data_IF_184482813723
#
_entry.id   IF_184482813723
#
_cell.length_a   1.000
_cell.length_b   1.000
_cell.length_c   1.000
_cell.angle_alpha   90.00
_cell.angle_beta   90.00
_cell.angle_gamma   90.00
#
_symmetry.space_group_name_H-M   'P 1'
#
loop_
_entity.id
_entity.type
_entity.pdbx_description
1 polymer ?
#
# COMPACT_ATOMS: atom_id res chain seq x y z
N UNK A 1 -17.42 23.56 57.70
CA UNK A 1 -16.40 22.77 57.55
C UNK A 1 -17.20 21.61 56.02
N UNK A 2 -16.69 22.07 54.86
CA UNK A 2 -17.19 20.95 54.07
C UNK A 2 -16.08 21.18 52.99
N UNK A 3 -15.44 19.55 52.43
CA UNK A 3 -14.31 19.80 52.05
C UNK A 3 -14.87 18.74 51.12
N UNK A 4 -15.44 18.86 49.80
CA UNK A 4 -15.63 18.25 48.55
C UNK A 4 -14.30 17.82 47.84
N UNK A 5 -12.86 17.28 48.10
CA UNK A 5 -12.51 16.68 47.18
C UNK A 5 -12.72 16.18 45.60
N UNK A 6 -13.17 17.02 44.76
CA UNK A 6 -13.73 16.42 43.82
C UNK A 6 -11.89 15.86 42.76
N UNK A 7 -12.51 14.14 42.97
CA UNK A 7 -11.56 13.44 42.10
C UNK A 7 -12.13 13.39 40.31
N UNK A 8 -10.61 14.43 40.44
CA UNK A 8 -10.23 14.08 38.66
C UNK A 8 -9.90 13.62 38.33
N UNK A 9 -10.61 12.22 37.64
CA UNK A 9 -9.99 11.28 37.17
C UNK A 9 -9.57 11.47 35.77
N UNK A 10 -8.21 11.28 35.62
CA UNK A 10 -7.44 11.53 34.49
C UNK A 10 -7.55 10.60 33.55
N UNK A 11 -8.52 10.89 32.77
CA UNK A 11 -8.92 9.53 31.30
C UNK A 11 -7.81 9.90 31.04
N UNK A 12 -7.17 8.85 30.10
CA UNK A 12 -5.78 9.00 29.55
C UNK A 12 -6.59 8.42 28.34
N UNK A 13 -6.66 9.59 27.23
CA UNK A 13 -7.03 9.09 25.80
C UNK A 13 -5.92 8.37 25.52
N UNK A 14 -6.08 7.18 25.58
CA UNK A 14 -5.26 6.27 24.68
C UNK A 14 -5.54 6.39 22.80
N UNK A 15 -4.89 6.72 22.17
CA UNK A 15 -5.12 7.31 20.76
C UNK A 15 -4.16 5.94 20.23
N UNK A 16 -5.21 4.74 19.96
CA UNK A 16 -3.74 3.98 19.03
C UNK A 16 -4.28 4.07 17.89
N UNK A 17 -2.71 4.22 17.58
CA UNK A 17 -2.79 4.73 16.21
C UNK A 17 -2.63 2.90 15.64
N UNK A 18 -3.09 2.54 14.29
CA UNK A 18 -3.29 1.69 13.58
C UNK A 18 -2.02 1.90 12.31
N UNK A 19 -0.92 1.59 12.28
CA UNK A 19 0.51 1.29 11.40
C UNK A 19 -0.19 0.39 10.47
N UNK A 20 -0.32 0.62 9.15
CA UNK A 20 -0.52 -0.17 8.46
C UNK A 20 1.16 -0.89 7.77
N UNK A 21 1.50 -2.28 7.97
CA UNK A 21 2.80 -2.40 8.16
C UNK A 21 2.67 -3.25 6.57
N UNK A 22 1.55 -3.22 5.78
CA UNK A 22 2.02 -3.79 4.66
C UNK A 22 2.13 -2.48 3.51
N UNK A 23 1.68 -1.38 3.90
CA UNK A 23 1.90 -0.01 2.83
C UNK A 23 3.22 -0.04 2.69
N UNK A 24 4.69 0.03 3.70
CA UNK A 24 6.38 -0.13 3.68
C UNK A 24 6.22 -0.79 2.58
N UNK A 25 5.89 -2.24 3.33
CA UNK A 25 6.71 -3.30 2.12
C UNK A 25 6.02 -3.27 0.49
N UNK A 26 4.82 -3.01 0.59
CA UNK A 26 4.38 -2.69 -0.88
C UNK A 26 4.86 -1.97 -1.85
N UNK A 27 5.24 -0.88 -0.99
CA UNK A 27 5.98 0.72 -2.09
C UNK A 27 7.18 0.48 -2.51
N UNK A 28 8.09 -0.71 -1.05
CA UNK A 28 9.07 -0.99 -1.75
C UNK A 28 9.23 -1.93 -2.95
N UNK A 29 8.24 -2.99 -2.92
CA UNK A 29 8.04 -4.26 -3.67
C UNK A 29 7.70 -3.32 -5.04
N UNK A 30 6.73 -2.72 -5.14
CA UNK A 30 6.62 -1.72 -6.55
C UNK A 30 8.07 -1.31 -6.90
N UNK A 31 8.83 -0.27 -6.61
CA UNK A 31 9.87 0.04 -6.50
C UNK A 31 10.53 -0.73 -6.98
N UNK A 32 11.19 -2.05 -6.76
CA UNK A 32 12.08 -2.91 -7.00
C UNK A 32 11.50 -3.71 -8.16
N UNK A 33 10.03 -3.72 -8.06
CA UNK A 33 9.65 -4.23 -9.48
C UNK A 33 9.90 -3.55 -10.68
N UNK A 34 9.43 -2.39 -10.50
CA UNK A 34 9.61 -0.78 -11.51
C UNK A 34 10.99 -1.01 -11.99
N UNK A 35 11.49 -0.68 -11.29
CA UNK A 35 12.94 -1.16 -11.78
C UNK A 35 13.55 -2.10 -12.52
N UNK A 36 13.00 -3.34 -12.87
CA UNK A 36 13.01 -4.25 -13.65
C UNK A 36 12.35 -3.97 -14.86
N UNK A 37 11.44 -3.16 -14.98
CA UNK A 37 10.89 -2.59 -16.48
C UNK A 37 11.70 -1.26 -17.40
N UNK A 38 11.28 -1.57 -18.62
CA UNK A 38 12.28 -0.72 -18.77
C UNK A 38 11.43 0.71 -18.63
N UNK A 39 12.51 2.15 -18.85
CA UNK A 39 12.25 3.66 -18.54
C UNK A 39 10.84 3.76 -19.14
N UNK A 40 10.35 3.32 -20.65
CA UNK A 40 9.35 3.81 -21.46
C UNK A 40 8.66 2.54 -21.47
N UNK A 41 7.43 2.25 -21.79
CA UNK A 41 6.65 3.21 -21.28
C UNK A 41 6.62 3.19 -19.36
N UNK A 42 7.10 1.70 -18.71
CA UNK A 42 6.39 1.69 -17.45
C UNK A 42 6.57 2.88 -16.51
N UNK A 43 8.40 3.07 -16.56
CA UNK A 43 8.34 3.82 -15.19
C UNK A 43 8.05 5.33 -15.96
N UNK A 44 7.97 5.39 -16.86
CA UNK A 44 7.41 6.96 -17.28
C UNK A 44 6.07 6.96 -16.76
N UNK A 45 4.98 5.83 -16.82
CA UNK A 45 3.93 6.21 -16.78
C UNK A 45 4.22 5.74 -14.66
N UNK A 46 4.05 5.32 -14.14
CA UNK A 46 4.37 5.34 -12.97
C UNK A 46 5.34 6.42 -11.98
N UNK A 47 6.05 7.09 -12.86
CA UNK A 47 6.46 8.20 -12.02
C UNK A 47 5.03 9.53 -12.19
N UNK A 48 4.41 9.34 -12.91
CA UNK A 48 2.79 10.17 -12.59
C UNK A 48 2.18 9.59 -11.45
N UNK A 49 2.17 10.59 -10.68
CA UNK A 49 1.13 10.39 -9.00
C UNK A 49 0.11 9.91 -9.22
N UNK A 50 -0.44 10.10 -9.82
CA UNK A 50 -2.30 9.40 -10.00
C UNK A 50 -1.77 7.87 -10.55
N UNK A 51 -0.90 7.43 -11.65
CA UNK A 51 -0.54 5.92 -11.70
C UNK A 51 -0.32 5.34 -11.18
N UNK A 52 0.70 6.00 -10.10
CA UNK A 52 1.04 5.13 -8.48
C UNK A 52 0.49 5.08 -7.55
N UNK A 53 -0.69 6.40 -7.36
CA UNK A 53 -1.50 5.89 -6.04
C UNK A 53 -2.53 4.73 -6.90
N UNK A 54 -3.02 4.56 -8.27
CA UNK A 54 -4.02 3.74 -8.44
C UNK A 54 -3.25 2.38 -8.25
N UNK A 55 -1.82 1.99 -8.80
CA UNK A 55 -1.00 1.07 -8.45
C UNK A 55 -1.00 0.85 -7.13
N UNK A 56 -0.21 1.25 -6.23
CA UNK A 56 -0.41 1.78 -4.68
C UNK A 56 -2.42 0.86 -4.08
N UNK A 57 -3.48 1.69 -4.69
CA UNK A 57 -4.65 1.14 -4.28
C UNK A 57 -5.12 -0.14 -4.95
N UNK A 58 -4.37 -0.52 -5.80
CA UNK A 58 -5.14 -1.99 -6.53
C UNK A 58 -4.34 -3.16 -6.20
N UNK A 59 -3.04 -2.82 -6.11
CA UNK A 59 -2.42 -3.65 -5.08
C UNK A 59 -2.46 -3.95 -3.63
N UNK A 60 -2.47 -3.15 -2.84
CA UNK A 60 -3.21 -3.29 -1.74
C UNK A 60 -5.03 -3.87 -1.27
N UNK A 61 -5.45 -4.03 -2.28
CA UNK A 61 -7.04 -4.07 -2.53
C UNK A 61 -6.50 -5.91 -2.51
N UNK A 62 -6.21 -6.43 -2.91
CA UNK A 62 -5.61 -8.13 -3.54
C UNK A 62 -4.52 -8.19 -2.42
N UNK A 63 -3.72 -7.60 -1.61
CA UNK A 63 -3.14 -8.41 -0.66
C UNK A 63 -3.62 -8.24 1.00
N UNK A 64 -3.72 -9.07 1.64
CA UNK A 64 -4.34 -9.28 3.13
C UNK A 64 -3.56 -8.41 3.87
N UNK A 65 -4.13 -6.65 4.30
CA UNK A 65 -3.60 -6.01 4.66
C UNK A 65 -2.96 -6.46 6.54
N UNK A 66 -1.94 -6.23 6.64
CA UNK A 66 -1.62 -6.51 8.21
C UNK A 66 -1.03 -5.11 9.12
N UNK A 67 -2.25 -4.30 9.91
CA UNK A 67 -2.62 -3.46 10.63
C UNK A 67 -1.51 -4.20 12.27
N UNK A 68 -1.13 -3.02 12.60
CA UNK A 68 -0.21 -3.26 13.97
C UNK A 68 -1.29 -1.99 14.84
N UNK A 69 -1.37 -1.50 16.52
CA UNK A 69 -1.56 -0.86 16.83
C UNK A 69 -0.62 -0.46 17.65
N UNK A 70 0.37 0.38 17.71
CA UNK A 70 0.94 1.00 18.23
C UNK A 70 0.72 0.94 20.06
N UNK A 71 1.77 0.09 20.62
CA UNK A 71 1.03 0.01 22.15
C UNK A 71 1.11 -1.40 22.20
N UNK A 72 0.78 -2.30 21.18
CA UNK A 72 0.75 -3.72 21.57
C UNK A 72 0.78 -4.57 20.25
N UNK A 73 1.56 -5.70 20.18
CA UNK A 73 1.94 -6.28 18.84
C UNK A 73 0.44 -7.32 18.75
N UNK A 74 -0.42 -7.13 18.86
CA UNK A 74 -1.72 -7.81 18.39
C UNK A 74 -1.36 -8.51 16.62
N UNK A 75 -0.75 -9.61 16.46
CA UNK A 75 -0.84 -10.15 15.13
C UNK A 75 -2.16 -10.09 14.40
N UNK A 76 -2.96 -8.90 13.74
CA UNK A 76 -4.12 -9.12 12.96
C UNK A 76 -4.39 -10.11 11.90
N UNK A 77 -3.65 -11.32 12.30
CA UNK A 77 -4.12 -12.30 11.16
C UNK A 77 -5.55 -12.19 10.91
N UNK A 78 -6.03 -11.84 9.73
CA UNK A 78 -7.17 -11.84 9.50
C UNK A 78 -7.65 -13.03 9.61
N UNK A 79 -8.39 -13.82 9.69
CA UNK A 79 -9.11 -15.38 9.91
C UNK A 79 -9.36 -15.72 8.50
N UNK A 80 -8.12 -16.64 7.88
CA UNK A 80 -8.96 -16.94 6.69
C UNK A 80 -7.92 -16.43 5.44
N UNK A 81 -6.42 -16.22 5.91
CA UNK A 81 -5.61 -16.21 4.88
C UNK A 81 -4.91 -17.50 4.46
N UNK A 82 -4.94 -18.43 3.43
CA UNK A 82 -3.97 -19.67 3.74
C UNK A 82 -2.48 -19.83 4.10
N UNK A 83 -2.41 -20.51 4.63
CA UNK A 83 -0.84 -20.63 5.26
C UNK A 83 -0.01 -20.86 3.96
N UNK A 84 0.40 -19.63 3.43
CA UNK A 84 1.04 -19.82 2.38
C UNK A 84 2.57 -20.00 2.63
N UNK A 85 4.03 -20.08 2.12
CA UNK A 85 5.08 -20.65 2.44
C UNK A 85 5.35 -18.57 2.10
N UNK A 86 6.26 -18.44 3.02
CA UNK A 86 7.13 -16.75 2.93
C UNK A 86 7.40 -16.87 0.98
N UNK A 87 7.88 -17.89 0.80
CA UNK A 87 8.12 -17.35 -1.00
C UNK A 87 6.64 -17.58 -1.64
N UNK A 88 6.04 -17.99 -1.40
CA UNK A 88 4.61 -18.40 -2.26
C UNK A 88 3.86 -16.94 -1.96
N UNK A 89 3.97 -16.29 -0.53
CA UNK A 89 3.41 -14.91 -0.59
C UNK A 89 4.46 -14.24 -1.07
N UNK A 90 5.49 -14.05 -1.17
CA UNK A 90 6.65 -13.23 -2.23
C UNK A 90 5.98 -13.18 -3.77
N UNK A 91 6.04 -14.05 -3.91
CA UNK A 91 5.69 -14.41 -5.46
C UNK A 91 4.37 -14.21 -5.56
N UNK A 92 3.12 -14.69 -4.85
CA UNK A 92 2.01 -13.63 -5.16
C UNK A 92 1.89 -11.99 -4.92
N UNK A 93 2.54 -11.23 -4.15
CA UNK A 93 2.87 -9.81 -4.16
C UNK A 93 3.39 -9.20 -5.46
N UNK A 94 4.42 -10.08 -5.95
CA UNK A 94 5.38 -9.75 -6.89
C UNK A 94 4.11 -9.75 -8.35
N UNK A 95 3.57 -11.11 -8.45
CA UNK A 95 2.44 -11.22 -9.12
C UNK A 95 1.21 -10.41 -9.55
N UNK A 96 0.98 -9.79 -8.20
CA UNK A 96 -0.26 -8.71 -8.32
C UNK A 96 0.49 -7.68 -8.40
N UNK A 97 1.22 -7.16 -8.30
CA UNK A 97 1.96 -6.04 -8.74
C UNK A 97 2.12 -6.03 -10.09
N UNK A 98 2.80 -6.75 -11.03
CA UNK A 98 3.62 -7.32 -12.07
C UNK A 98 1.90 -6.86 -12.94
N UNK A 99 1.05 -7.72 -12.25
CA UNK A 99 -0.35 -7.38 -13.02
C UNK A 99 -1.05 -5.94 -12.39
N UNK A 100 -0.94 -5.17 -11.75
CA UNK A 100 -1.52 -4.50 -11.68
C UNK A 100 -1.10 -3.47 -12.41
N UNK A 101 0.44 -3.35 -12.60
CA UNK A 101 1.01 -3.14 -13.47
C UNK A 101 0.68 -2.33 -14.85
N UNK A 102 0.44 -4.43 -15.82
CA UNK A 102 0.00 -3.91 -16.90
C UNK A 102 -1.53 -3.49 -17.26
N UNK A 103 -2.07 -4.20 -16.13
CA UNK A 103 -3.85 -3.66 -16.07
C UNK A 103 -3.81 -2.16 -15.78
N UNK A 104 -3.44 -1.34 -15.48
CA UNK A 104 -3.31 -0.11 -15.27
C UNK A 104 -2.68 0.97 -16.74
N UNK A 105 -1.99 0.24 -17.17
CA UNK A 105 -1.16 0.45 -18.42
C UNK A 105 -2.47 0.34 -19.97
N UNK A 106 -3.15 -0.79 -20.08
CA UNK A 106 -4.38 -0.96 -20.62
C UNK A 106 -5.06 -0.60 -20.52
N UNK A 107 -5.91 -0.14 -19.56
CA UNK A 107 -6.66 0.93 -18.88
C UNK A 107 -6.83 1.96 -19.55
N UNK A 108 -5.59 2.62 -19.36
CA UNK A 108 -4.82 4.35 -19.44
C UNK A 108 -4.14 4.37 -20.79
N UNK A 109 -4.06 3.70 -21.59
CA UNK A 109 -3.43 3.68 -22.81
C UNK A 109 -3.43 4.50 -24.01
N UNK A 110 -4.81 5.07 -23.97
CA UNK A 110 -4.63 6.45 -24.59
C UNK A 110 -4.10 7.30 -23.87
N UNK A 111 -4.63 7.63 -22.67
CA UNK A 111 -4.61 8.63 -22.36
C UNK A 111 -2.93 8.95 -21.88
N UNK A 112 -2.29 7.67 -21.84
CA UNK A 112 -0.80 7.59 -21.73
C UNK A 112 -0.21 7.91 -22.95
N UNK A 113 -0.89 7.97 -24.14
CA UNK A 113 -0.11 8.15 -25.25
C UNK A 113 -0.49 9.55 -25.81
N UNK A 114 -1.48 10.50 -25.55
CA UNK A 114 -1.17 11.44 -25.35
C UNK A 114 -0.66 12.58 -24.74
N UNK A 115 -0.09 11.97 -23.49
CA UNK A 115 0.72 12.71 -22.75
C UNK A 115 2.23 12.43 -23.40
N UNK A 116 3.00 11.45 -23.76
CA UNK A 116 3.87 10.94 -24.10
C UNK A 116 4.34 11.76 -25.14
N UNK A 117 3.06 12.05 -26.40
CA UNK A 117 3.18 12.80 -27.24
C UNK A 117 3.56 13.99 -27.01
N UNK A 118 2.64 15.01 -25.96
CA UNK A 118 2.94 15.88 -25.75
C UNK A 118 4.53 16.51 -25.10
N UNK A 119 4.79 15.56 -24.23
CA UNK A 119 6.17 15.96 -23.66
C UNK A 119 7.21 15.24 -25.17
N UNK A 120 7.24 15.15 -26.28
CA UNK A 120 8.16 15.27 -27.47
C UNK A 120 7.59 16.53 -28.12
N UNK A 121 6.92 17.09 -28.14
CA UNK A 121 6.52 18.58 -28.97
C UNK A 121 7.27 19.86 -28.30
#
# INVERSE_FOLDING_TARGET
MVFGLGNHKLEVKMSFELINLTLPTVLREIGEVLDDYPEHPYQSAFAIHEFRQKLIAHVLGQIPNHYTIAGETVPVRKLGAPHRSPLAERMYREMVIRGGILHILRENADRLNHMFQQQRA
#
